data_IF_095895584898
#
_entry.id   IF_095895584898
#
_cell.length_a   1.000
_cell.length_b   1.000
_cell.length_c   1.000
_cell.angle_alpha   90.00
_cell.angle_beta   90.00
_cell.angle_gamma   90.00
#
_symmetry.space_group_name_H-M   'P 1'
#
loop_
_entity.id
_entity.type
_entity.pdbx_description
1 polymer ?
#
# COMPACT_ATOMS: atom_id res chain seq x y z
N UNK A 1 -32.38 81.57 -7.63
CA UNK A 1 -32.16 80.73 -8.02
C UNK A 1 -30.16 80.61 -8.05
N UNK A 2 -29.72 80.77 -7.26
CA UNK A 2 -28.07 80.16 -7.46
C UNK A 2 -27.21 79.41 -8.32
N UNK A 3 -26.21 79.76 -9.09
CA UNK A 3 -25.83 79.29 -9.98
C UNK A 3 -24.56 78.25 -9.08
N UNK A 4 -24.47 76.92 -10.35
CA UNK A 4 -23.45 75.95 -9.19
C UNK A 4 -21.98 76.84 -9.69
N UNK A 5 -21.07 76.50 -8.72
CA UNK A 5 -19.38 76.51 -8.81
C UNK A 5 -19.24 75.53 -9.04
N UNK A 6 -18.39 74.97 -10.19
CA UNK A 6 -17.45 73.76 -10.34
C UNK A 6 -16.42 73.69 -10.53
N UNK A 7 -15.38 73.34 -9.15
CA UNK A 7 -14.21 73.41 -9.68
C UNK A 7 -13.44 72.48 -10.14
N UNK A 8 -12.11 73.12 -10.47
CA UNK A 8 -11.20 72.78 -11.59
C UNK A 8 -10.65 71.24 -11.16
N UNK A 9 -9.72 70.34 -12.28
CA UNK A 9 -9.58 69.04 -11.95
C UNK A 9 -8.58 68.46 -10.71
N UNK A 10 -8.52 67.75 -10.13
CA UNK A 10 -7.97 67.00 -9.08
C UNK A 10 -7.02 66.12 -10.12
N UNK A 11 -5.77 65.93 -9.27
CA UNK A 11 -4.59 65.29 -9.84
C UNK A 11 -4.48 64.05 -9.37
N UNK A 12 -4.72 63.14 -10.01
CA UNK A 12 -4.26 61.69 -9.81
C UNK A 12 -2.74 60.90 -9.02
N UNK A 13 -3.52 60.56 -7.51
CA UNK A 13 -2.60 59.73 -7.36
C UNK A 13 -3.07 58.74 -6.52
N UNK A 14 -2.58 57.51 -7.05
CA UNK A 14 -3.07 56.39 -6.25
C UNK A 14 -2.14 55.84 -4.68
N UNK A 15 -2.98 55.86 -4.26
CA UNK A 15 -2.22 55.65 -2.66
C UNK A 15 -1.99 53.98 -2.43
N UNK A 16 -1.25 53.75 -1.93
CA UNK A 16 -0.91 52.38 -1.29
C UNK A 16 -1.14 52.26 0.04
N UNK A 17 -1.78 51.28 -0.02
CA UNK A 17 -2.25 50.32 1.45
C UNK A 17 -2.76 49.02 1.33
N UNK A 18 -1.70 47.86 1.46
CA UNK A 18 -2.46 46.85 2.51
C UNK A 18 -2.50 45.54 1.19
N UNK A 19 -2.64 44.55 2.26
CA UNK A 19 -1.19 43.41 2.14
C UNK A 19 -1.84 42.24 1.07
N UNK A 20 -0.59 41.52 0.55
CA UNK A 20 -0.47 40.71 -0.89
C UNK A 20 -1.61 39.79 -0.77
N UNK A 21 -2.79 39.49 -1.31
CA UNK A 21 -3.28 38.54 -2.20
C UNK A 21 -2.81 38.40 -3.38
N UNK A 22 -2.17 36.79 -3.73
CA UNK A 22 -1.87 36.19 -4.21
C UNK A 22 -3.00 35.60 -5.29
N UNK A 23 -3.11 36.32 -6.56
CA UNK A 23 -4.04 35.89 -7.62
C UNK A 23 -3.44 35.00 -8.85
N UNK A 24 -3.90 33.81 -8.72
CA UNK A 24 -3.46 32.78 -9.66
C UNK A 24 -4.55 33.20 -11.03
N UNK A 25 -4.63 33.75 -12.41
CA UNK A 25 -4.96 33.81 -13.65
C UNK A 25 -4.29 33.19 -14.05
N UNK A 26 -4.94 32.10 -14.67
CA UNK A 26 -5.06 31.19 -16.08
C UNK A 26 -6.12 31.18 -17.30
N UNK A 27 -5.24 32.02 -18.26
CA UNK A 27 -5.54 32.19 -19.68
C UNK A 27 -5.90 30.99 -20.20
N UNK A 28 -6.56 30.06 -20.51
CA UNK A 28 -6.43 28.86 -21.51
C UNK A 28 -6.64 29.31 -22.89
N UNK A 29 -5.55 30.04 -23.65
CA UNK A 29 -5.47 30.43 -24.84
C UNK A 29 -5.08 29.04 -25.86
N UNK A 30 -5.95 27.86 -25.93
CA UNK A 30 -5.50 27.20 -27.29
C UNK A 30 -5.69 27.84 -28.73
N UNK A 31 -5.22 28.41 -29.35
CA UNK A 31 -5.47 28.69 -30.91
C UNK A 31 -4.86 28.02 -31.26
N UNK A 32 -5.45 27.00 -31.99
CA UNK A 32 -4.15 26.46 -33.44
C UNK A 32 -3.86 27.45 -34.51
N UNK A 33 -2.48 27.81 -34.25
CA UNK A 33 -2.35 28.55 -35.25
C UNK A 33 -1.92 27.53 -36.21
N UNK A 34 -2.58 27.66 -37.56
CA UNK A 34 -1.87 27.89 -38.87
C UNK A 34 -2.98 27.85 -39.74
N UNK A 35 -3.94 28.45 -40.51
CA UNK A 35 -4.63 28.61 -41.89
C UNK A 35 -3.51 28.17 -43.07
N UNK A 36 -3.11 26.72 -43.43
CA UNK A 36 -2.57 26.49 -44.71
C UNK A 36 -1.77 25.69 -44.56
N UNK A 37 -1.57 24.29 -44.07
CA UNK A 37 -0.43 23.32 -44.09
C UNK A 37 -0.73 22.08 -43.51
N UNK A 38 -1.03 21.82 -44.42
CA UNK A 38 -1.09 19.81 -44.69
C UNK A 38 -0.83 18.69 -43.01
N UNK A 39 -1.96 18.77 -42.84
CA UNK A 39 -1.96 17.65 -41.30
C UNK A 39 -1.30 16.43 -42.16
N UNK A 40 0.31 16.08 -40.82
CA UNK A 40 1.14 14.93 -40.24
C UNK A 40 -0.13 14.17 -40.21
N UNK A 41 -0.89 12.87 -41.05
CA UNK A 41 -1.29 12.06 -40.32
C UNK A 41 -0.30 10.68 -40.11
N UNK A 42 -0.16 10.91 -38.75
CA UNK A 42 1.03 9.81 -38.03
C UNK A 42 -0.35 8.55 -37.81
N UNK A 43 0.34 7.62 -39.02
CA UNK A 43 -0.69 6.63 -39.30
C UNK A 43 0.68 6.08 -37.92
N UNK A 44 0.09 5.24 -37.35
CA UNK A 44 0.66 3.74 -36.51
C UNK A 44 -0.33 2.92 -36.54
N UNK A 45 -0.98 2.02 -37.59
CA UNK A 45 -1.43 0.88 -37.38
C UNK A 45 -1.18 -0.03 -36.58
N UNK A 46 -1.54 -0.22 -34.68
CA UNK A 46 -1.63 -1.03 -33.90
C UNK A 46 -1.68 -2.28 -34.50
N UNK A 47 -1.55 -2.58 -35.35
CA UNK A 47 -1.80 -4.72 -35.44
C UNK A 47 -1.00 -5.58 -34.07
N UNK A 48 -2.30 -5.51 -33.08
CA UNK A 48 -1.85 -6.76 -31.90
C UNK A 48 -2.43 -8.51 -33.08
N UNK A 49 -1.76 -8.65 -33.37
CA UNK A 49 -1.67 -10.27 -33.70
C UNK A 49 -0.84 -11.15 -32.64
N UNK A 50 -0.92 -11.66 -31.49
CA UNK A 50 -0.30 -12.34 -30.39
C UNK A 50 -1.27 -13.78 -30.42
N UNK A 51 -0.70 -14.57 -31.41
CA UNK A 51 -0.76 -15.88 -31.09
C UNK A 51 0.37 -16.73 -30.24
N UNK A 52 -0.06 -16.51 -28.77
CA UNK A 52 0.78 -17.29 -28.32
C UNK A 52 -0.16 -18.63 -28.05
N UNK A 53 0.84 -19.86 -27.93
CA UNK A 53 0.38 -21.06 -28.25
C UNK A 53 -0.01 -21.51 -26.57
N UNK A 54 -1.01 -22.17 -26.26
CA UNK A 54 -1.31 -23.36 -25.09
C UNK A 54 -0.24 -24.59 -25.01
N UNK A 55 0.67 -24.36 -23.84
CA UNK A 55 1.60 -25.56 -23.75
C UNK A 55 1.37 -26.23 -22.66
N UNK A 56 0.14 -26.93 -23.20
CA UNK A 56 -0.56 -28.03 -22.10
C UNK A 56 1.03 -28.32 -21.48
N UNK A 57 1.40 -28.35 -19.75
CA UNK A 57 2.03 -28.52 -18.80
C UNK A 57 1.47 -29.75 -18.28
N UNK A 58 1.25 -31.08 -19.13
CA UNK A 58 1.24 -32.60 -18.84
C UNK A 58 2.75 -32.77 -18.28
N UNK A 59 2.64 -32.72 -16.85
CA UNK A 59 4.55 -33.50 -16.25
C UNK A 59 2.80 -33.46 -14.63
N UNK A 60 2.28 -34.80 -14.21
CA UNK A 60 2.93 -36.28 -14.88
C UNK A 60 4.13 -36.57 -13.48
N UNK A 61 2.94 -37.17 -12.74
CA UNK A 61 3.21 -39.23 -12.20
C UNK A 61 4.72 -38.68 -10.97
N UNK A 62 4.38 -38.96 -9.82
CA UNK A 62 4.67 -40.34 -8.97
C UNK A 62 5.94 -40.81 -9.19
N UNK A 63 7.24 -40.01 -9.19
CA UNK A 63 8.43 -41.38 -9.17
C UNK A 63 9.06 -41.24 -7.76
N UNK A 64 8.18 -42.52 -7.02
CA UNK A 64 8.64 -43.35 -6.27
C UNK A 64 9.93 -44.19 -6.54
N UNK A 65 11.45 -43.74 -7.02
CA UNK A 65 12.68 -44.75 -7.09
C UNK A 65 13.94 -43.92 -6.42
N UNK A 66 13.81 -44.58 -5.30
CA UNK A 66 14.26 -45.93 -4.97
C UNK A 66 15.82 -45.41 -4.46
N UNK A 67 16.19 -45.22 -3.52
CA UNK A 67 17.38 -45.69 -2.00
C UNK A 67 17.56 -47.06 -1.47
N UNK A 68 17.75 -48.22 -2.63
CA UNK A 68 17.85 -49.60 -1.56
C UNK A 68 19.14 -49.97 -1.30
N UNK A 69 20.04 -50.01 -1.00
CA UNK A 69 20.68 -51.82 -0.50
C UNK A 69 20.35 -52.21 0.62
N UNK A 70 20.18 -53.85 0.55
CA UNK A 70 20.61 -54.29 1.76
C UNK A 70 19.49 -55.53 1.62
N UNK A 71 20.72 -56.75 1.26
CA UNK A 71 19.78 -57.68 1.43
C UNK A 71 20.13 -58.79 3.10
N UNK A 72 18.82 -59.67 2.49
CA UNK A 72 18.88 -61.13 3.53
C UNK A 72 18.08 -61.23 4.82
N UNK A 73 17.17 -62.66 4.70
CA UNK A 73 17.03 -63.61 5.68
C UNK A 73 15.25 -63.24 5.87
N UNK A 74 14.76 -64.64 5.34
CA UNK A 74 13.50 -65.12 6.01
C UNK A 74 13.43 -65.53 7.41
N UNK A 75 12.62 -65.08 8.17
CA UNK A 75 11.92 -66.07 9.06
C UNK A 75 10.89 -65.49 9.79
N UNK A 76 9.57 -66.73 9.85
CA UNK A 76 8.54 -66.42 9.76
C UNK A 76 7.84 -65.50 11.41
N UNK A 77 6.97 -65.18 12.03
CA UNK A 77 6.49 -64.67 13.37
C UNK A 77 5.65 -63.36 13.26
N UNK A 78 4.35 -63.76 13.16
CA UNK A 78 3.30 -63.71 14.24
C UNK A 78 3.12 -61.73 14.21
N UNK A 79 2.15 -62.02 14.78
CA UNK A 79 0.84 -60.65 15.37
C UNK A 79 0.42 -59.28 14.26
N UNK A 80 -0.49 -59.58 14.05
CA UNK A 80 -1.52 -58.32 13.85
C UNK A 80 -1.35 -57.34 14.83
N UNK A 81 -2.03 -56.13 14.21
CA UNK A 81 -1.70 -54.78 15.25
C UNK A 81 -1.83 -53.98 14.11
N UNK A 82 -2.42 -53.97 13.08
CA UNK A 82 -2.60 -52.27 12.31
C UNK A 82 -2.89 -51.28 13.01
N UNK A 83 -1.26 -50.43 13.56
CA UNK A 83 -1.71 -48.89 13.63
C UNK A 83 -2.22 -48.50 12.34
N UNK A 84 -3.35 -47.14 12.75
CA UNK A 84 -3.55 -46.75 11.42
C UNK A 84 -2.51 -45.57 11.26
N UNK A 85 -1.95 -45.06 9.83
CA UNK A 85 -1.09 -43.80 9.94
C UNK A 85 -1.98 -42.72 10.80
N UNK A 86 -0.84 -42.26 11.54
CA UNK A 86 -1.34 -41.00 11.96
C UNK A 86 -0.72 -39.76 10.64
N UNK A 87 -2.16 -39.31 10.37
CA UNK A 87 -2.18 -38.05 9.44
C UNK A 87 -1.27 -37.00 9.86
N UNK A 88 -0.38 -37.05 9.55
CA UNK A 88 0.89 -35.66 9.73
C UNK A 88 -0.39 -34.77 9.32
N UNK A 89 -0.41 -33.63 10.30
CA UNK A 89 -1.15 -32.82 10.12
C UNK A 89 0.12 -31.77 8.90
N UNK A 90 -0.18 -31.43 7.76
CA UNK A 90 0.80 -30.91 7.22
C UNK A 90 1.09 -29.61 7.68
N UNK A 91 2.05 -29.29 8.54
CA UNK A 91 2.34 -27.94 9.16
C UNK A 91 2.59 -26.99 7.85
N UNK A 92 2.05 -26.58 7.10
CA UNK A 92 2.28 -25.39 6.24
C UNK A 92 3.80 -25.15 6.38
N UNK A 93 4.64 -24.85 5.89
CA UNK A 93 6.05 -24.19 6.19
C UNK A 93 6.13 -22.78 6.98
N UNK A 94 6.87 -22.94 7.88
CA UNK A 94 6.88 -21.57 8.90
C UNK A 94 7.71 -21.24 7.77
N UNK A 95 7.27 -20.42 7.19
CA UNK A 95 8.05 -19.34 6.39
C UNK A 95 9.03 -18.43 7.15
N UNK A 96 9.35 -18.07 6.84
CA UNK A 96 10.75 -17.10 7.89
C UNK A 96 10.08 -15.95 8.24
N UNK A 97 9.77 -16.02 9.99
CA UNK A 97 9.16 -14.56 10.77
C UNK A 97 9.63 -13.52 9.94
N UNK A 98 8.74 -12.09 10.36
CA UNK A 98 9.27 -10.69 10.30
C UNK A 98 10.80 -10.39 10.46
N UNK A 99 11.55 -10.16 8.57
CA UNK A 99 12.90 -9.41 9.02
C UNK A 99 13.09 -8.86 9.93
N UNK A 100 13.93 -8.81 10.83
CA UNK A 100 14.92 -7.92 11.97
C UNK A 100 14.45 -6.25 11.63
N UNK A 101 14.49 -6.19 9.84
CA UNK A 101 14.72 -4.95 9.21
C UNK A 101 12.79 -4.19 9.77
N UNK A 102 11.74 -4.80 9.50
CA UNK A 102 10.28 -4.06 10.03
C UNK A 102 10.04 -4.01 11.19
N UNK A 103 10.91 -4.38 12.39
CA UNK A 103 10.64 -5.01 13.71
C UNK A 103 11.01 -3.34 14.36
N UNK A 104 10.13 -3.14 15.05
CA UNK A 104 10.18 -1.62 16.01
C UNK A 104 9.07 -0.64 15.56
N UNK A 105 9.31 0.39 15.97
CA UNK A 105 8.18 1.60 15.74
C UNK A 105 8.67 2.36 14.63
N UNK A 106 7.39 2.87 13.74
CA UNK A 106 7.45 3.89 12.53
C UNK A 106 6.77 4.34 12.54
N UNK A 107 7.07 5.76 11.93
CA UNK A 107 6.04 7.03 12.32
C UNK A 107 6.44 7.91 10.88
N UNK A 108 5.01 8.64 10.61
CA UNK A 108 5.28 9.48 9.33
C UNK A 108 4.25 10.49 9.06
N UNK A 109 4.05 11.33 7.82
CA UNK A 109 2.88 12.07 7.43
C UNK A 109 2.38 11.22 6.76
N UNK A 110 0.83 11.03 6.90
CA UNK A 110 -0.23 10.19 5.82
C UNK A 110 -0.60 10.89 4.42
N UNK A 111 -0.85 10.77 3.90
CA UNK A 111 -1.64 11.16 2.50
C UNK A 111 -2.83 10.15 2.16
N UNK A 112 -3.95 10.95 1.94
CA UNK A 112 -5.19 10.11 1.44
C UNK A 112 -5.51 10.42 -0.19
N UNK A 113 -5.58 10.51 -1.00
CA UNK A 113 -5.84 10.81 -2.14
C UNK A 113 -5.02 11.75 -2.63
N UNK A 114 -4.05 11.63 -2.07
CA UNK A 114 -3.36 13.30 -2.36
C UNK A 114 -3.06 14.52 -1.68
N UNK A 115 -3.94 14.56 -0.67
CA UNK A 115 -3.94 15.55 0.17
C UNK A 115 -3.59 14.88 1.92
N UNK A 116 -3.22 15.37 2.86
CA UNK A 116 -2.95 15.52 3.72
C UNK A 116 -3.67 14.83 4.74
N UNK A 117 -3.45 13.98 5.51
CA UNK A 117 -4.48 13.07 5.93
C UNK A 117 -4.20 12.77 7.43
N UNK A 118 -3.05 13.44 7.84
CA UNK A 118 -2.26 13.40 9.18
C UNK A 118 -1.34 12.63 9.77
N UNK A 119 -0.71 11.73 10.55
CA UNK A 119 0.18 10.77 11.17
C UNK A 119 -0.44 9.59 11.21
N UNK A 120 0.61 9.11 10.72
CA UNK A 120 0.44 6.80 11.42
C UNK A 120 1.94 6.61 11.74
N UNK A 121 1.78 6.14 13.14
CA UNK A 121 2.69 5.13 13.40
C UNK A 121 2.22 3.59 13.23
N UNK A 122 3.21 2.87 12.78
CA UNK A 122 3.27 1.53 12.98
C UNK A 122 3.69 0.65 14.19
N UNK A 123 3.53 0.15 14.83
CA UNK A 123 4.69 -0.65 15.67
C UNK A 123 4.57 -1.99 15.41
N UNK A 124 5.58 -2.84 14.95
CA UNK A 124 5.87 -3.94 14.40
C UNK A 124 6.62 -4.84 15.23
N UNK A 125 6.21 -5.79 15.50
CA UNK A 125 7.15 -7.14 16.50
C UNK A 125 7.09 -7.99 15.52
N UNK A 126 7.51 -9.28 16.14
CA UNK A 126 8.18 -10.55 15.53
C UNK A 126 6.98 -11.70 15.39
N UNK A 127 6.39 -12.18 14.66
CA UNK A 127 5.28 -13.01 14.00
C UNK A 127 5.67 -13.80 13.20
N UNK A 128 4.68 -15.03 13.65
CA UNK A 128 4.61 -16.20 12.02
C UNK A 128 3.40 -15.41 11.52
N UNK A 129 3.56 -15.68 10.46
CA UNK A 129 2.13 -15.71 9.00
C UNK A 129 1.21 -16.45 9.88
N UNK A 130 -0.33 -15.88 9.88
CA UNK A 130 -1.22 -15.75 10.09
C UNK A 130 -1.59 -15.13 11.83
N UNK A 131 -0.42 -14.51 12.49
CA UNK A 131 -0.25 -14.34 13.80
C UNK A 131 -0.63 -12.64 13.50
N UNK A 132 -0.82 -12.04 14.76
CA UNK A 132 -0.55 -10.64 15.05
C UNK A 132 0.40 -10.24 14.53
N UNK A 133 1.24 -9.40 14.26
CA UNK A 133 2.42 -8.63 13.69
C UNK A 133 2.54 -7.33 14.69
N UNK A 134 1.58 -6.19 14.39
CA UNK A 134 1.24 -5.00 15.32
C UNK A 134 0.47 -4.22 14.97
N UNK A 135 0.43 -2.95 14.88
CA UNK A 135 -0.46 -2.26 15.21
C UNK A 135 -0.51 -1.31 14.43
N UNK A 136 -1.59 -0.13 13.57
CA UNK A 136 -1.64 0.99 12.59
C UNK A 136 -2.05 1.65 13.80
N UNK A 137 -1.79 2.64 14.32
CA UNK A 137 -2.64 4.30 14.81
C UNK A 137 -2.38 4.78 14.24
N UNK A 138 -3.28 5.41 13.02
CA UNK A 138 -3.63 6.96 12.32
C UNK A 138 -4.08 7.77 13.49
N UNK A 139 -3.80 9.14 13.37
CA UNK A 139 -4.37 10.56 13.88
C UNK A 139 -4.10 11.22 13.40
N UNK A 140 -5.73 11.79 12.96
CA UNK A 140 -6.30 13.04 11.94
C UNK A 140 -5.69 14.08 12.55
N UNK A 141 -5.71 15.28 11.53
CA UNK A 141 -5.39 17.03 12.19
C UNK A 141 -6.70 17.50 13.12
N UNK A 142 -7.39 16.41 13.41
CA UNK A 142 -8.50 17.35 15.06
C UNK A 142 -7.69 16.45 16.20
N UNK A 143 -6.96 15.67 15.89
CA UNK A 143 -6.16 14.38 17.04
C UNK A 143 -6.69 12.98 16.85
N UNK A 144 -7.82 13.14 16.45
CA UNK A 144 -8.66 11.60 16.59
C UNK A 144 -8.33 10.32 16.21
N UNK A 145 -7.94 9.58 16.99
CA UNK A 145 -6.84 8.05 16.43
C UNK A 145 -7.92 7.13 16.23
N UNK A 146 -7.33 6.45 14.99
CA UNK A 146 -7.97 4.83 14.95
C UNK A 146 -7.04 4.32 14.83
N UNK A 147 -7.38 2.44 15.22
CA UNK A 147 -6.45 1.95 15.70
C UNK A 147 -6.37 0.46 14.73
N UNK A 148 -5.93 0.30 13.93
CA UNK A 148 -5.80 -1.06 13.09
C UNK A 148 -4.66 -2.36 13.72
N UNK A 149 -5.67 -3.35 13.99
CA UNK A 149 -4.54 -4.50 14.30
C UNK A 149 -3.94 -5.64 13.04
N UNK A 150 -3.14 -5.54 13.06
CA UNK A 150 -2.36 -5.96 11.84
C UNK A 150 -2.31 -7.55 12.39
N UNK A 151 -2.31 -8.39 10.94
CA UNK A 151 -2.25 -9.90 11.11
C UNK A 151 -1.64 -9.87 9.82
N UNK A 152 0.00 -10.81 10.05
CA UNK A 152 0.88 -11.13 8.99
C UNK A 152 0.24 -11.89 7.72
N UNK A 153 0.46 -11.70 6.44
CA UNK A 153 0.22 -12.69 5.44
C UNK A 153 1.63 -13.24 4.54
N UNK A 154 2.66 -12.38 4.54
CA UNK A 154 3.63 -12.91 4.21
C UNK A 154 4.62 -11.50 4.48
N UNK A 155 6.09 -11.73 4.88
CA UNK A 155 7.01 -11.02 4.88
C UNK A 155 8.20 -11.55 3.89
N UNK A 156 8.99 -10.46 3.39
CA UNK A 156 10.41 -10.92 2.87
C UNK A 156 11.42 -9.48 3.06
N UNK A 157 12.80 -9.45 2.50
CA UNK A 157 13.77 -8.43 2.86
C UNK A 157 13.06 -7.29 2.10
N UNK A 158 11.78 -6.87 1.36
CA UNK A 158 11.56 -5.75 0.40
C UNK A 158 10.46 -5.51 1.10
N UNK A 159 9.17 -6.23 1.34
CA UNK A 159 7.49 -6.60 1.28
C UNK A 159 7.35 -7.05 3.24
N UNK A 160 7.02 -6.36 3.54
CA UNK A 160 5.83 -6.82 4.91
C UNK A 160 3.93 -6.53 4.23
N UNK A 161 3.74 -7.89 4.31
CA UNK A 161 2.23 -8.01 4.13
C UNK A 161 1.56 -8.43 5.19
N UNK A 162 0.36 -7.44 5.43
CA UNK A 162 -0.67 -8.00 6.68
C UNK A 162 -2.23 -7.76 6.14
N UNK A 163 -3.32 -8.21 6.75
CA UNK A 163 -4.46 -7.79 7.02
C UNK A 163 -4.31 -6.96 7.51
N UNK A 164 -5.21 -5.78 7.73
CA UNK A 164 -5.49 -4.77 8.51
C UNK A 164 -7.10 -4.95 9.07
N UNK A 165 -7.22 -5.10 10.31
CA UNK A 165 -8.82 -4.84 10.95
C UNK A 165 -8.70 -3.46 11.98
N UNK A 166 -9.85 -3.34 11.89
CA UNK A 166 -10.28 -1.95 13.32
C UNK A 166 -10.15 -2.80 14.38
N UNK A 167 -9.56 -2.05 15.37
CA UNK A 167 -9.46 -2.62 16.75
C UNK A 167 -10.67 -2.50 17.42
N UNK A 168 -11.13 -3.45 18.36
CA UNK A 168 -12.29 -3.22 19.05
C UNK A 168 -12.69 -2.36 19.86
N UNK A 169 -11.69 -1.33 20.09
CA UNK A 169 -12.73 -0.96 21.34
C UNK A 169 -12.68 0.60 19.88
N UNK A 170 -12.09 1.16 18.75
CA UNK A 170 -12.31 1.95 18.00
C UNK A 170 -13.69 2.70 18.01
N UNK A 171 -14.10 4.15 18.32
CA UNK A 171 -15.33 4.91 17.74
C UNK A 171 -15.56 4.20 16.37
N UNK A 172 -16.98 4.97 16.12
CA UNK A 172 -17.37 4.63 15.15
C UNK A 172 -17.29 5.76 13.59
N UNK A 173 -16.36 6.79 14.11
CA UNK A 173 -15.81 7.30 13.12
C UNK A 173 -14.56 6.96 12.18
N UNK A 174 -14.49 5.39 12.84
CA UNK A 174 -13.09 4.58 11.94
C UNK A 174 -13.67 3.78 11.63
N UNK A 175 -12.60 3.83 10.39
CA UNK A 175 -13.18 2.94 8.85
C UNK A 175 -13.39 1.77 9.54
N UNK A 176 -14.52 0.75 8.89
CA UNK A 176 -15.38 -0.16 9.50
C UNK A 176 -14.42 -1.15 8.31
N UNK A 177 -14.33 -2.18 8.94
CA UNK A 177 -13.80 -3.64 7.03
C UNK A 177 -12.14 -3.71 7.50
N UNK A 178 -12.25 -5.70 6.76
CA UNK A 178 -10.81 -5.62 6.72
C UNK A 178 -10.67 -5.21 5.37
N UNK A 179 -8.68 -4.84 5.73
CA UNK A 179 -8.49 -4.64 4.27
C UNK A 179 -6.95 -5.09 4.01
N UNK A 180 -6.33 -4.78 2.89
CA UNK A 180 -4.69 -5.65 2.88
C UNK A 180 -3.49 -3.69 3.19
N UNK A 181 -2.26 -4.15 4.10
CA UNK A 181 -1.75 -3.10 4.48
C UNK A 181 -0.44 -3.48 3.71
N UNK A 182 0.62 -2.72 2.92
CA UNK A 182 1.93 -2.98 2.48
C UNK A 182 2.86 -2.46 2.89
N UNK A 183 3.67 -2.86 3.67
CA UNK A 183 5.12 -2.12 4.03
C UNK A 183 6.06 -2.18 3.26
N UNK A 184 6.12 -1.44 2.30
CA UNK A 184 7.73 -1.72 1.62
C UNK A 184 9.04 -1.35 2.20
N UNK A 185 10.19 -1.76 2.19
CA UNK A 185 11.05 -0.89 2.57
C UNK A 185 11.44 -0.18 1.48
N UNK A 186 11.88 1.60 2.02
CA UNK A 186 12.39 2.63 1.05
C UNK A 186 13.58 3.24 1.64
N UNK A 187 14.91 2.42 1.39
CA UNK A 187 16.24 2.61 2.13
C UNK A 187 16.29 2.25 3.32
N UNK A 188 16.26 3.18 4.39
CA UNK A 188 16.16 2.96 5.57
C UNK A 188 15.22 3.24 6.48
N UNK A 189 13.80 3.41 5.57
CA UNK A 189 12.37 4.26 5.67
C UNK A 189 11.49 3.00 5.70
N UNK A 190 10.23 3.23 5.54
CA UNK A 190 9.51 2.24 5.27
C UNK A 190 8.13 3.29 4.14
N UNK A 191 7.48 2.80 3.78
CA UNK A 191 6.33 3.23 2.56
C UNK A 191 5.05 2.60 3.08
N UNK A 192 4.44 3.02 3.55
CA UNK A 192 3.17 2.11 3.88
C UNK A 192 1.66 2.77 2.89
N UNK A 193 1.44 1.34 2.65
CA UNK A 193 0.01 1.41 1.43
C UNK A 193 -1.38 0.72 2.29
N UNK A 194 -2.42 1.41 2.15
CA UNK A 194 -3.35 0.42 2.31
C UNK A 194 -4.65 0.59 1.27
N UNK A 195 -4.36 -0.87 0.89
CA UNK A 195 -5.54 -0.75 0.19
C UNK A 195 -7.17 -1.43 0.82
N UNK A 196 -7.75 0.27 0.62
CA UNK A 196 -9.13 0.20 1.35
C UNK A 196 -9.63 1.59 0.51
N UNK A 197 -10.38 1.33 -0.48
CA UNK A 197 -11.26 2.00 -1.30
C UNK A 197 -12.20 2.71 -0.27
N UNK A 198 -12.63 1.93 0.52
CA UNK A 198 -14.28 2.94 1.35
C UNK A 198 -13.32 3.81 2.50
N UNK A 199 -12.26 3.86 2.59
CA UNK A 199 -11.18 4.53 3.68
C UNK A 199 -9.84 5.36 2.22
N UNK A 200 -10.26 5.24 1.10
CA UNK A 200 -9.69 5.95 0.66
C UNK A 200 -7.97 5.64 -0.16
N UNK A 201 -7.63 4.80 0.57
CA UNK A 201 -6.57 3.95 0.15
C UNK A 201 -5.33 4.97 0.41
N UNK A 202 -5.00 5.09 1.68
CA UNK A 202 -4.08 5.65 2.39
C UNK A 202 -2.41 5.19 2.21
N UNK A 203 -2.22 6.51 2.20
CA UNK A 203 -0.29 5.82 1.96
C UNK A 203 0.09 6.92 3.34
N UNK A 204 1.15 6.73 3.53
CA UNK A 204 2.55 7.13 4.72
C UNK A 204 3.92 6.53 4.18
N UNK A 205 4.50 7.87 4.39
CA UNK A 205 6.50 7.93 4.19
C UNK A 205 6.73 7.51 5.85
N UNK A 206 7.50 6.52 6.43
CA UNK A 206 7.10 6.39 7.55
C UNK A 206 8.68 6.43 7.64
N UNK A 207 9.12 7.10 9.11
CA UNK A 207 11.16 6.75 9.50
C UNK A 207 10.87 6.01 10.98
N UNK A 208 11.78 5.46 11.02
CA UNK A 208 12.05 4.93 12.36
C UNK A 208 12.07 5.80 13.72
N UNK A 209 11.17 5.18 14.88
CA UNK A 209 11.19 5.70 15.95
C UNK A 209 12.34 5.48 16.59
N UNK A 210 13.06 6.41 17.20
CA UNK A 210 14.50 6.10 18.12
C UNK A 210 14.02 5.52 19.79
N UNK A 211 14.62 4.22 19.44
CA UNK A 211 14.25 3.72 20.73
C UNK A 211 14.71 4.71 22.28
N UNK A 212 14.12 4.85 23.11
CA UNK A 212 14.49 5.42 23.89
C UNK A 212 14.93 5.07 25.21
#
# INVERSE_FOLDING_TARGET
VPMPRTQPPATDVPQDGAPGRFSVSVSATSAPTTADGRGRKVSCSVALAVAGALAAVTVGGILVVNMLPGDSGSDSGAADGSRPPQATVSSAPSGPGVPKFYVGAWDGPAVQAGIPFGTFRVDLAQAAVGKQVGKVTSTDPLGVQCVDVLTLKSADGKELVAAGKAAADNGDTCAKGTHTVHLTRDGDSLKYTSQYPQAGNPTADLDRVPAG
#
